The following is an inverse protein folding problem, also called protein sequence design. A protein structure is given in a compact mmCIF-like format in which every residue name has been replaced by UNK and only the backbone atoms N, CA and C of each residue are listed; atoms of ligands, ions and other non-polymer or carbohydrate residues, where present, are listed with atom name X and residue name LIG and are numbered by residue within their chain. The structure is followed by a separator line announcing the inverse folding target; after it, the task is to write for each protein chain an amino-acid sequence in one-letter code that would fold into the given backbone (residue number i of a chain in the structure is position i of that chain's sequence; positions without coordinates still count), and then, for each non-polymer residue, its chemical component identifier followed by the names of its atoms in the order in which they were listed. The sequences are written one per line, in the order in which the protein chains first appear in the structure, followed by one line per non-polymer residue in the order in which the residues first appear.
data_IF_511721003436
#
_entry.id   IF_511721003436
#
_cell.length_a   1.000
_cell.length_b   1.000
_cell.length_c   1.000
_cell.angle_alpha   90.00
_cell.angle_beta   90.00
_cell.angle_gamma   90.00
#
_symmetry.space_group_name_H-M   'P 1'
#
loop_
_entity.id
_entity.type
_entity.pdbx_description
1 polymer ?
#
# COMPACT_ATOMS: atom_id res chain seq x y z
N UNK A 1 7.37 -17.49 -7.72
CA UNK A 1 6.27 -17.63 -7.95
C UNK A 1 5.68 -18.04 -9.13
N UNK A 2 5.11 -18.88 -9.38
CA UNK A 2 5.26 -19.41 -10.90
C UNK A 2 3.49 -18.63 -11.31
N UNK A 3 2.73 -18.51 -10.17
CA UNK A 3 1.22 -18.62 -10.97
C UNK A 3 0.79 -16.57 -10.24
N UNK A 4 1.86 -15.95 -9.63
CA UNK A 4 1.85 -14.28 -9.57
C UNK A 4 1.49 -13.27 -10.76
N UNK A 5 0.67 -12.50 -10.61
CA UNK A 5 0.56 -11.52 -11.43
C UNK A 5 0.38 -10.15 -11.11
N UNK A 6 0.51 -9.30 -11.20
CA UNK A 6 0.27 -7.23 -10.72
C UNK A 6 -0.90 -7.30 -11.96
N UNK A 7 -1.61 -6.94 -11.74
CA UNK A 7 -2.19 -5.89 -12.56
C UNK A 7 -3.07 -4.69 -12.13
N UNK A 8 -3.98 -3.96 -12.61
CA UNK A 8 -4.87 -3.04 -12.25
C UNK A 8 -6.11 -3.36 -11.40
N UNK A 9 -6.41 -2.98 -10.33
CA UNK A 9 -7.25 -2.99 -9.52
C UNK A 9 -8.59 -2.56 -10.33
N UNK A 10 -9.77 -3.27 -10.74
CA UNK A 10 -10.61 -2.84 -11.16
C UNK A 10 -11.38 -3.27 -9.89
N UNK A 11 -13.17 -2.24 -10.48
CA UNK A 11 -14.51 -2.05 -9.62
C UNK A 11 -14.96 -3.27 -8.94
N UNK A 12 -14.66 -4.50 -9.63
CA UNK A 12 -15.24 -5.37 -9.34
C UNK A 12 -14.42 -6.27 -8.18
N UNK A 13 -13.46 -5.89 -8.25
CA UNK A 13 -12.38 -6.42 -7.19
C UNK A 13 -12.86 -6.39 -5.78
N UNK A 14 -13.82 -4.87 -5.56
CA UNK A 14 -14.39 -4.75 -4.18
C UNK A 14 -14.24 -5.35 -3.09
N UNK A 15 -14.67 -6.71 -3.55
CA UNK A 15 -15.00 -7.93 -2.65
C UNK A 15 -13.48 -8.37 -2.02
N UNK A 16 -13.10 -8.67 -3.39
CA UNK A 16 -11.37 -9.09 -2.59
C UNK A 16 -10.08 -8.38 -1.80
N UNK A 17 -10.43 -7.03 -2.46
CA UNK A 17 -10.03 -5.60 -1.29
C UNK A 17 -10.20 -5.57 -0.41
N UNK A 18 -11.42 -5.55 -0.20
CA UNK A 18 -12.12 -5.68 1.29
C UNK A 18 -11.85 -6.88 2.24
N UNK A 19 -11.40 -7.90 1.76
CA UNK A 19 -10.78 -9.07 2.71
C UNK A 19 -9.71 -9.45 2.59
N UNK A 20 -8.87 -8.43 2.10
CA UNK A 20 -7.78 -8.42 2.25
C UNK A 20 -7.40 -7.30 2.94
N UNK A 21 -8.15 -6.03 3.23
CA UNK A 21 -7.44 -5.15 4.48
C UNK A 21 -8.73 -5.53 5.80
N UNK A 22 -9.66 -6.58 5.66
CA UNK A 22 -10.17 -7.09 6.94
C UNK A 22 -9.57 -8.32 7.44
N UNK A 23 -8.58 -8.58 6.93
CA UNK A 23 -7.76 -9.88 7.32
C UNK A 23 -7.06 -9.32 8.85
N UNK A 24 -6.88 -9.56 9.78
CA UNK A 24 -6.74 -9.19 11.29
C UNK A 24 -5.83 -8.38 11.55
N UNK A 25 -4.25 -8.92 10.41
CA UNK A 25 -2.77 -8.15 10.94
C UNK A 25 -2.96 -7.58 9.92
N UNK A 26 -3.11 -7.30 8.42
CA UNK A 26 -3.68 -6.56 7.43
C UNK A 26 -3.89 -5.38 7.77
N UNK A 27 -5.18 -5.29 8.78
CA UNK A 27 -5.61 -4.24 9.52
C UNK A 27 -5.50 -3.71 10.45
N UNK A 28 -4.78 -4.48 11.36
CA UNK A 28 -3.92 -3.34 12.51
C UNK A 28 -2.24 -2.85 11.69
N UNK A 29 -2.18 -3.25 10.86
CA UNK A 29 -0.99 -2.72 10.15
C UNK A 29 -1.20 -1.61 9.52
N UNK A 30 -2.28 -1.38 9.05
CA UNK A 30 -3.36 -0.69 8.51
C UNK A 30 -3.77 0.58 9.09
N UNK A 31 -4.84 1.94 8.29
CA UNK A 31 -5.39 3.02 9.22
C UNK A 31 -7.19 1.89 9.35
N UNK A 32 -7.60 0.76 8.68
CA UNK A 32 -8.32 -0.06 9.14
C UNK A 32 -9.20 -0.19 10.24
N UNK A 33 -10.61 -0.44 10.88
CA UNK A 33 -10.95 -0.39 11.59
C UNK A 33 -11.97 -1.42 11.40
N UNK A 34 -12.25 -2.24 12.68
CA UNK A 34 -12.99 -3.37 12.76
C UNK A 34 -14.29 -3.15 12.04
N UNK A 35 -15.31 -4.04 11.30
CA UNK A 35 -16.27 -3.75 10.58
C UNK A 35 -16.86 -3.16 10.11
N UNK A 36 -15.69 -2.90 9.22
CA UNK A 36 -15.58 -1.84 8.03
C UNK A 36 -16.65 -2.49 6.52
N UNK A 37 -17.22 -1.97 5.85
CA UNK A 37 -18.14 -2.51 4.85
C UNK A 37 -17.58 -2.82 3.43
N UNK A 38 -17.99 -3.32 2.92
CA UNK A 38 -17.29 -4.08 1.67
C UNK A 38 -17.95 -2.62 0.62
N UNK A 39 -19.28 -2.49 0.99
CA UNK A 39 -20.13 -1.21 0.03
C UNK A 39 -19.14 0.00 0.20
N UNK A 40 -18.46 0.14 1.22
CA UNK A 40 -17.70 1.40 1.18
C UNK A 40 -15.83 1.18 0.08
N UNK A 41 -15.92 -0.07 0.08
CA UNK A 41 -15.15 -0.29 -0.62
C UNK A 41 -15.01 -0.56 -2.39
N UNK A 42 -16.77 -0.90 -2.56
CA UNK A 42 -16.97 -0.62 -3.73
C UNK A 42 -17.57 0.99 -4.32
N UNK A 43 -17.83 1.64 -3.44
CA UNK A 43 -17.70 2.75 -3.66
C UNK A 43 -16.03 3.29 -4.14
N UNK A 44 -15.68 3.19 -2.97
CA UNK A 44 -13.80 3.29 -3.10
C UNK A 44 -13.33 3.45 -4.90
N UNK A 45 -13.68 2.18 -4.80
CA UNK A 45 -13.11 1.35 -6.03
C UNK A 45 -13.69 1.85 -7.77
N UNK A 46 -15.15 2.49 -7.18
CA UNK A 46 -15.62 2.66 -7.83
C UNK A 46 -15.65 4.17 -9.10
N UNK A 47 -15.06 5.21 -8.20
CA UNK A 47 -14.15 6.29 -8.03
C UNK A 47 -13.14 6.91 -8.82
N UNK A 48 -13.22 7.21 -10.58
CA UNK A 48 -12.46 7.81 -11.19
C UNK A 48 -11.88 8.79 -10.57
N UNK A 49 -10.22 8.39 -10.67
CA UNK A 49 -9.63 9.53 -10.53
C UNK A 49 -8.15 9.84 -10.86
N UNK A 50 -7.49 10.89 -11.31
CA UNK A 50 -6.19 11.09 -12.54
C UNK A 50 -4.87 10.45 -11.61
N UNK A 51 -5.54 11.04 -10.18
CA UNK A 51 -4.02 10.99 -9.38
C UNK A 51 -4.24 9.65 -8.40
N UNK A 52 -4.57 8.66 -8.76
CA UNK A 52 -5.09 6.83 -8.00
C UNK A 52 -4.42 5.92 -8.68
N UNK A 53 -3.44 5.22 -8.65
CA UNK A 53 -3.12 4.68 -9.58
C UNK A 53 -2.97 2.63 -8.75
N UNK A 54 -4.32 2.03 -8.96
CA UNK A 54 -4.72 0.57 -7.82
C UNK A 54 -4.44 -0.13 -8.47
N UNK A 55 -3.45 -1.25 -7.75
CA UNK A 55 -2.79 -2.38 -8.39
C UNK A 55 -3.18 -3.31 -7.66
N UNK A 56 -3.54 -4.79 -7.80
CA UNK A 56 -3.59 -5.75 -7.02
C UNK A 56 -2.67 -7.02 -7.53
N UNK A 57 -2.35 -8.03 -6.57
CA UNK A 57 -1.22 -8.97 -6.70
C UNK A 57 -2.22 -10.19 -6.55
N UNK A 58 -2.35 -11.08 -7.51
CA UNK A 58 -3.43 -11.87 -7.77
C UNK A 58 -2.46 -13.66 -8.49
N UNK A 59 -3.02 -14.44 -6.78
CA UNK A 59 -2.49 -15.60 -7.59
C UNK A 59 -3.63 -16.64 -7.87
N UNK A 60 -3.50 -17.31 -9.44
CA UNK A 60 -4.60 -18.39 -9.62
C UNK A 60 -5.69 -17.39 -9.94
N UNK A 61 -5.98 -16.26 -10.18
CA UNK A 61 -7.02 -15.43 -10.41
C UNK A 61 -7.56 -14.99 -9.02
N UNK A 62 -6.68 -15.43 -8.27
CA UNK A 62 -7.21 -14.61 -6.21
C UNK A 62 -6.75 -13.58 -6.34
N UNK A 63 -7.30 -12.62 -5.99
CA UNK A 63 -6.93 -11.36 -5.41
C UNK A 63 -6.27 -11.90 -3.68
N UNK A 64 -4.67 -11.70 -3.67
CA UNK A 64 -4.23 -11.34 -2.21
C UNK A 64 -2.99 -10.20 -1.85
N UNK A 65 -3.30 -9.28 -2.32
CA UNK A 65 -2.78 -8.27 -2.03
C UNK A 65 -3.49 -6.90 -3.07
N UNK A 66 -2.92 -5.69 -2.18
CA UNK A 66 -3.31 -4.01 -2.97
C UNK A 66 -2.29 -3.67 -3.01
N UNK A 67 -2.16 -3.05 -3.50
CA UNK A 67 -1.61 -1.44 -3.28
C UNK A 67 -2.32 -0.13 -4.25
N UNK A 68 -2.04 0.82 -3.29
CA UNK A 68 -2.63 2.42 -4.06
C UNK A 68 -1.23 3.14 -4.17
N UNK A 69 -1.12 4.00 -5.36
CA UNK A 69 -0.25 4.82 -5.41
C UNK A 69 -1.34 6.18 -5.58
N UNK A 70 -0.86 6.97 -4.79
CA UNK A 70 -1.72 8.69 -5.33
C UNK A 70 -0.45 9.54 -5.56
N UNK A 71 -0.71 10.42 -6.35
CA UNK A 71 0.06 11.44 -6.94
C UNK A 71 -0.24 12.32 -6.50
N UNK A 72 0.67 13.37 -6.06
CA UNK A 72 0.24 14.91 -5.13
C UNK A 72 0.02 15.43 -6.24
N UNK A 73 -1.13 16.31 -6.54
CA UNK A 73 -1.58 17.29 -7.70
C UNK A 73 -1.25 18.52 -7.71
N UNK A 74 -0.83 19.13 -6.40
CA UNK A 74 -0.43 20.53 -6.57
C UNK A 74 0.85 20.51 -7.46
N UNK A 75 1.02 21.54 -8.29
CA UNK A 75 2.05 21.67 -9.26
C UNK A 75 3.38 21.81 -8.69
N UNK A 76 3.52 22.15 -6.93
CA UNK A 76 4.78 22.20 -6.55
C UNK A 76 5.34 20.81 -6.12
N UNK A 77 4.32 20.31 -5.98
CA UNK A 77 4.54 18.61 -5.64
C UNK A 77 4.44 17.58 -6.11
N UNK A 78 3.72 17.51 -7.36
CA UNK A 78 3.64 16.87 -8.26
C UNK A 78 5.00 16.06 -8.90
N UNK A 79 5.85 15.72 -8.38
CA UNK A 79 7.33 14.97 -8.23
C UNK A 79 7.14 14.27 -7.36
N UNK A 80 6.03 14.11 -6.65
CA UNK A 80 5.62 13.14 -5.61
C UNK A 80 4.65 12.41 -5.26
N UNK A 81 4.73 11.31 -4.63
CA UNK A 81 3.76 10.15 -4.73
C UNK A 81 3.96 9.63 -3.24
N UNK A 82 2.37 9.40 -2.59
CA UNK A 82 2.52 7.98 -1.70
C UNK A 82 1.83 7.07 -2.44
N UNK A 83 1.96 5.98 -1.54
CA UNK A 83 1.03 4.69 -1.42
C UNK A 83 0.74 4.16 -0.09
N UNK A 84 0.05 3.04 -0.26
CA UNK A 84 -0.47 2.26 1.09
C UNK A 84 -0.51 1.00 0.37
N UNK A 85 -0.02 0.02 0.96
CA UNK A 85 0.02 -1.42 0.35
C UNK A 85 -0.45 -2.63 1.58
N UNK A 86 -1.23 -3.54 1.22
CA UNK A 86 -1.46 -4.28 2.21
C UNK A 86 -1.81 -5.78 1.28
N UNK A 87 -1.18 -6.74 2.44
CA UNK A 87 -1.07 -8.26 1.90
C UNK A 87 -2.17 -8.84 2.66
N UNK A 88 -3.21 -10.00 2.24
CA UNK A 88 -3.88 -10.93 2.98
C UNK A 88 -2.90 -11.77 3.91
N UNK A 89 -3.49 -12.06 4.85
CA UNK A 89 -2.49 -12.78 6.26
C UNK A 89 -1.97 -14.07 6.09
N UNK A 90 -3.18 -14.69 4.92
CA UNK A 90 -2.45 -16.14 4.36
C UNK A 90 -1.70 -16.07 3.97
N UNK A 91 -1.38 -14.92 3.34
CA UNK A 91 -0.25 -14.55 1.96
C UNK A 91 0.67 -13.46 2.03
N UNK A 92 1.05 -13.10 3.59
CA UNK A 92 1.97 -12.63 4.32
C UNK A 92 3.44 -13.70 4.23
N UNK A 93 4.69 -13.07 4.28
CA UNK A 93 5.74 -13.84 3.71
C UNK A 93 6.16 -14.25 3.22
N UNK A 94 5.35 -14.63 2.30
CA UNK A 94 5.07 -14.95 0.45
C UNK A 94 5.45 -14.63 -0.60
N UNK A 95 6.49 -12.97 -0.05
CA UNK A 95 6.84 -11.95 -1.54
C UNK A 95 5.60 -11.57 -2.39
N UNK A 96 4.42 -11.44 -2.12
CA UNK A 96 3.34 -10.34 -2.58
C UNK A 96 3.84 -9.11 -2.70
N UNK A 97 4.56 -8.86 -1.11
CA UNK A 97 4.45 -7.17 -1.31
C UNK A 97 5.58 -6.77 -1.92
N UNK A 98 6.67 -7.48 -2.11
CA UNK A 98 8.03 -7.14 -3.17
C UNK A 98 7.42 -7.49 -4.49
N UNK A 99 6.63 -8.36 -5.16
CA UNK A 99 5.90 -7.81 -6.48
C UNK A 99 4.95 -6.30 -6.80
N UNK A 100 4.00 -6.36 -5.79
CA UNK A 100 3.70 -5.02 -5.86
C UNK A 100 4.51 -3.82 -5.64
N UNK A 101 5.78 -4.00 -4.76
CA UNK A 101 6.40 -2.81 -4.40
C UNK A 101 7.39 -2.53 -5.97
N UNK A 102 7.67 -3.51 -6.59
CA UNK A 102 8.44 -3.88 -8.01
C UNK A 102 7.56 -2.81 -8.99
N UNK A 103 6.19 -3.80 -9.26
CA UNK A 103 4.93 -2.80 -9.89
C UNK A 103 5.09 -1.24 -9.81
N UNK A 104 4.88 -0.69 -8.38
CA UNK A 104 4.54 0.42 -7.84
C UNK A 104 5.59 1.40 -8.37
N UNK A 105 6.89 0.86 -8.10
CA UNK A 105 8.68 1.54 -8.07
C UNK A 105 8.42 1.71 -9.81
N UNK A 106 8.29 0.47 -10.29
CA UNK A 106 8.46 0.40 -12.10
C UNK A 106 7.24 2.04 -12.80
N UNK A 107 6.57 1.76 -11.92
CA UNK A 107 5.29 3.00 -12.43
C UNK A 107 5.49 4.03 -12.21
N UNK A 108 6.04 4.53 -10.34
CA UNK A 108 6.79 5.48 -10.71
C UNK A 108 8.03 6.12 -11.29
N UNK A 109 8.70 5.22 -11.68
CA UNK A 109 10.09 5.81 -12.03
C UNK A 109 10.41 5.94 -13.57
N UNK A 110 9.00 5.55 -14.65
CA UNK A 110 9.25 5.01 -15.88
C UNK A 110 7.85 5.36 -16.75
N UNK A 111 7.47 5.59 -15.77
CA UNK A 111 6.11 6.04 -16.48
C UNK A 111 5.41 7.62 -15.69
N UNK A 112 5.81 7.93 -14.55
CA UNK A 112 4.99 9.05 -13.79
C UNK A 112 6.14 9.81 -13.47
N UNK A 113 7.41 9.45 -13.57
CA UNK A 113 8.76 10.81 -13.50
C UNK A 113 8.38 11.16 -12.04
N UNK A 114 8.15 10.62 -10.81
CA UNK A 114 8.03 10.41 -9.49
C UNK A 114 9.43 10.69 -8.86
N UNK A 115 9.85 11.63 -8.64
CA UNK A 115 11.31 11.60 -8.00
C UNK A 115 10.98 11.41 -6.66
N UNK A 116 10.52 11.35 -5.77
CA UNK A 116 9.98 11.15 -4.51
C UNK A 116 8.51 9.85 -4.19
N UNK A 117 9.11 9.30 -3.29
CA UNK A 117 7.61 8.12 -3.25
C UNK A 117 8.25 8.21 -1.68
N UNK A 118 6.81 8.28 -1.38
CA UNK A 118 7.11 8.43 0.42
C UNK A 118 5.63 7.62 1.11
N UNK A 119 5.75 7.35 2.66
CA UNK A 119 4.96 6.44 3.27
C UNK A 119 5.38 6.32 4.90
N UNK A 120 4.04 5.71 5.28
CA UNK A 120 4.07 5.65 6.86
C UNK A 120 3.84 4.38 7.16
N UNK A 121 4.49 3.90 8.04
CA UNK A 121 4.80 2.62 8.52
C UNK A 121 4.82 2.00 10.26
N UNK A 122 4.06 1.70 10.37
CA UNK A 122 4.14 1.60 12.51
C UNK A 122 5.67 0.87 12.99
N UNK A 123 6.03 1.92 13.59
CA UNK A 123 7.87 1.02 13.50
C UNK A 123 7.63 -0.15 14.33
N UNK A 124 6.61 -0.95 14.82
CA UNK A 124 6.58 -2.07 15.37
C UNK A 124 6.74 -3.46 14.00
N UNK A 125 6.37 -2.76 12.76
CA UNK A 125 6.07 -3.35 11.54
C UNK A 125 7.59 -3.64 11.10
N UNK A 126 8.38 -4.66 11.27
CA UNK A 126 9.67 -5.40 11.05
C UNK A 126 9.59 -5.40 9.60
N UNK A 127 8.59 -6.55 9.59
CA UNK A 127 8.51 -7.04 8.08
C UNK A 127 8.46 -6.31 6.98
N UNK A 128 7.46 -4.98 7.23
CA UNK A 128 7.24 -4.09 5.94
C UNK A 128 8.55 -2.85 6.19
N UNK A 129 9.21 -2.58 6.82
CA UNK A 129 10.37 -1.39 7.36
C UNK A 129 11.46 -2.50 6.74
N UNK A 130 11.67 -3.80 6.36
CA UNK A 130 12.91 -4.25 5.98
C UNK A 130 12.38 -4.37 4.35
N UNK A 131 11.33 -4.44 4.09
CA UNK A 131 10.78 -4.57 2.34
C UNK A 131 11.02 -3.00 2.06
N UNK A 132 10.17 -1.79 2.32
CA UNK A 132 10.80 -0.82 1.81
C UNK A 132 12.20 -0.52 1.71
N UNK A 133 12.90 -0.85 3.22
CA UNK A 133 14.54 -0.74 3.03
C UNK A 133 15.08 -1.12 1.40
N UNK A 134 14.89 -2.57 1.22
CA UNK A 134 15.07 -3.30 -0.02
C UNK A 134 15.07 -2.25 -0.85
N UNK A 135 14.19 -1.66 -0.94
CA UNK A 135 13.21 -0.86 -2.08
C UNK A 135 14.44 0.80 -2.20
N UNK A 136 14.77 0.87 -1.05
CA UNK A 136 15.53 2.23 -1.08
C UNK A 136 15.08 3.20 -0.48
N UNK A 137 13.56 3.19 0.51
CA UNK A 137 13.63 3.81 1.21
C UNK A 137 14.06 3.94 2.20
N UNK A 138 13.91 5.02 3.31
CA UNK A 138 15.05 5.29 4.86
C UNK A 138 14.29 6.15 5.58
N UNK A 139 13.88 5.94 6.48
CA UNK A 139 13.66 6.85 7.61
C UNK A 139 13.77 8.05 7.60
N UNK A 140 12.60 9.12 7.42
CA UNK A 140 12.99 10.61 7.93
C UNK A 140 12.30 11.25 9.05
N UNK A 141 11.97 10.35 9.46
CA UNK A 141 10.99 10.97 10.72
C UNK A 141 10.12 10.02 11.40
N UNK A 142 9.44 10.57 12.68
CA UNK A 142 8.78 9.17 13.22
C UNK A 142 7.85 10.42 13.86
N UNK A 143 6.02 10.20 14.08
CA UNK A 143 4.97 10.59 14.25
C UNK A 143 4.85 9.89 15.42
N UNK A 144 4.58 10.61 16.75
CA UNK A 144 4.40 10.15 18.17
C UNK A 144 3.38 9.78 18.46
N UNK A 145 2.66 8.98 18.87
CA UNK A 145 0.74 8.51 18.67
C UNK A 145 0.07 8.83 18.09
N UNK A 146 0.60 7.79 16.50
CA UNK A 146 0.06 8.12 15.38
C UNK A 146 -1.17 7.90 15.05
N UNK A 147 -1.16 6.44 15.53
CA UNK A 147 -2.73 5.70 16.03
C UNK A 147 -3.12 5.10 16.65
N UNK A 148 -4.00 5.02 16.98
CA UNK A 148 -4.52 3.92 18.31
C UNK A 148 -4.51 2.46 17.50
N UNK A 149 -4.35 1.69 17.85
CA UNK A 149 -4.43 0.16 18.02
C UNK A 149 -4.85 -0.34 18.95
N UNK A 150 -5.92 -1.49 18.99
CA UNK A 150 -6.28 -2.42 20.39
C UNK A 150 -5.92 -1.28 21.84
N UNK A 151 -6.15 -0.28 21.72
CA UNK A 151 -6.34 0.32 23.33
C UNK A 151 -5.10 1.33 23.38
N UNK A 152 -4.19 1.16 22.34
CA UNK A 152 -2.90 1.30 22.35
C UNK A 152 -2.07 2.37 21.55
N UNK A 153 -1.67 3.16 21.58
CA UNK A 153 -1.44 4.39 20.73
C UNK A 153 0.09 3.87 20.19
N UNK A 154 -0.12 3.87 18.88
CA UNK A 154 1.70 3.21 17.77
C UNK A 154 2.12 4.46 17.30
N UNK A 155 3.60 4.66 17.57
CA UNK A 155 4.06 5.53 16.62
C UNK A 155 4.31 5.42 15.19
N UNK A 156 4.39 6.27 13.80
CA UNK A 156 4.61 5.51 12.57
C UNK A 156 6.23 6.22 12.55
N UNK A 157 7.20 5.56 11.24
CA UNK A 157 7.89 6.05 10.64
C UNK A 157 7.43 6.81 9.24
N UNK A 158 7.63 7.66 9.02
CA UNK A 158 7.69 8.41 7.94
C UNK A 158 9.00 7.95 6.69
N UNK A 159 8.89 7.23 5.71
CA UNK A 159 10.11 6.57 4.96
C UNK A 159 10.08 6.89 3.00
N UNK A 160 10.87 7.61 3.04
CA UNK A 160 10.57 8.07 1.58
C UNK A 160 11.92 7.61 0.96
N UNK A 161 11.58 7.38 -0.75
CA UNK A 161 12.58 6.89 -1.29
C UNK A 161 12.73 8.08 -2.61
N UNK A 162 14.13 8.21 -2.73
CA UNK A 162 14.09 9.55 -3.63
C UNK A 162 15.06 9.15 -4.69
N UNK A 163 14.05 9.17 -5.98
CA UNK A 163 15.23 9.02 -7.32
C UNK A 163 15.92 10.22 -7.82
N UNK A 164 17.56 10.21 -7.70
CA UNK A 164 18.26 11.08 -8.45
C UNK A 164 18.56 10.91 -9.54
#
# INVERSE_FOLDING_TARGET
MRDLVVRRCEPEDYKAVHLVYSSPRAMAETLGVPYSSEDAWREELARERDDNFSMVACVRGEVVGHLALSVYMNPRTRHSGHFGIAVRDDWQGKGVGTWLMEACVDLADNWLSLTRLDLRVFTDNAPAIALYEKFGFKVEGTHRRFALRNGEYVDAHVMARLQV
#
